data_IF_157976579058
#
_entry.id   IF_157976579058
#
_cell.length_a   1.000
_cell.length_b   1.000
_cell.length_c   1.000
_cell.angle_alpha   90.00
_cell.angle_beta   90.00
_cell.angle_gamma   90.00
#
_symmetry.space_group_name_H-M   'P 1'
#
loop_
_entity.id
_entity.type
_entity.pdbx_description
1 polymer ?
#
# COMPACT_ATOMS: atom_id res chain seq x y z
N UNK A 1 43.19 -9.08 -3.58
CA UNK A 1 42.64 -7.53 -3.69
C UNK A 1 41.13 -7.89 -4.09
N UNK A 2 40.60 -7.98 -2.40
CA UNK A 2 39.23 -8.29 -2.54
C UNK A 2 37.92 -6.90 -2.85
N UNK A 3 37.61 -6.64 -4.09
CA UNK A 3 36.41 -6.08 -3.86
C UNK A 3 35.08 -6.38 -4.74
N UNK A 4 34.70 -7.13 -3.66
CA UNK A 4 33.07 -7.81 -3.54
C UNK A 4 32.56 -8.19 -2.11
N UNK A 5 31.62 -6.58 -2.49
CA UNK A 5 30.55 -6.72 -0.59
C UNK A 5 29.43 -5.49 -1.02
N UNK A 6 30.17 -4.02 -1.74
CA UNK A 6 29.08 -3.17 -1.45
C UNK A 6 27.48 -3.17 -2.63
N UNK A 7 27.75 -3.57 -3.65
CA UNK A 7 26.10 -2.99 -4.35
C UNK A 7 25.05 -3.55 -4.70
N UNK A 8 25.09 -4.92 -3.58
CA UNK A 8 23.82 -5.58 -3.57
C UNK A 8 22.93 -5.12 -2.71
N UNK A 9 22.47 -4.19 -2.25
CA UNK A 9 21.72 -3.43 -1.20
C UNK A 9 21.29 -2.20 -1.89
N UNK A 10 21.87 -1.12 -2.74
CA UNK A 10 21.51 -0.75 -3.37
C UNK A 10 19.78 -0.10 -3.73
N UNK A 11 19.14 -0.91 -4.22
CA UNK A 11 18.29 -0.79 -4.69
C UNK A 11 17.25 -1.11 -3.57
N UNK A 12 17.65 -1.79 -2.60
CA UNK A 12 16.63 -2.27 -1.19
C UNK A 12 16.95 -1.17 -0.25
N UNK A 13 17.83 -0.08 -0.24
CA UNK A 13 18.03 0.94 0.32
C UNK A 13 17.24 2.06 -0.82
N UNK A 14 17.35 1.81 -2.04
CA UNK A 14 16.66 2.98 -2.80
C UNK A 14 14.99 2.63 -2.48
N UNK A 15 14.66 1.18 -2.49
CA UNK A 15 13.04 1.33 -2.37
C UNK A 15 12.95 1.68 -0.89
N UNK A 16 13.74 1.59 0.19
CA UNK A 16 13.35 1.04 1.69
C UNK A 16 13.86 2.84 2.01
N UNK A 17 14.53 3.63 1.37
CA UNK A 17 14.61 4.71 1.15
C UNK A 17 13.23 5.88 1.01
N UNK A 18 12.90 5.40 -0.34
CA UNK A 18 11.58 5.74 -1.11
C UNK A 18 10.30 5.76 -0.30
N UNK A 19 10.44 4.24 0.37
CA UNK A 19 9.26 3.99 1.21
C UNK A 19 9.45 4.50 2.66
N UNK A 20 10.67 4.81 3.77
CA UNK A 20 11.10 5.39 4.38
C UNK A 20 10.66 7.13 4.52
N UNK A 21 10.71 7.44 3.59
CA UNK A 21 10.81 9.05 2.80
C UNK A 21 9.30 9.24 2.85
N UNK A 22 8.51 8.62 2.88
CA UNK A 22 7.15 8.79 2.45
C UNK A 22 6.44 7.97 3.59
N UNK A 23 6.50 8.13 4.85
CA UNK A 23 5.88 6.92 5.76
C UNK A 23 4.63 6.51 5.41
N UNK A 24 3.09 7.02 4.90
CA UNK A 24 2.39 6.93 3.68
C UNK A 24 2.28 5.66 2.74
N UNK A 25 3.47 5.71 2.50
CA UNK A 25 3.61 4.26 1.41
C UNK A 25 3.72 2.78 2.11
N UNK A 26 4.36 3.10 3.41
CA UNK A 26 4.58 1.42 4.02
C UNK A 26 2.98 1.02 4.72
N UNK A 27 2.25 1.66 4.79
CA UNK A 27 0.98 1.23 5.07
C UNK A 27 0.55 0.38 3.74
N UNK A 28 0.17 -0.52 3.73
CA UNK A 28 -0.29 -2.20 3.34
C UNK A 28 -1.82 -1.63 3.98
N UNK A 29 -2.52 -1.30 3.32
CA UNK A 29 -4.12 -1.01 3.49
C UNK A 29 -4.09 -1.36 4.74
N UNK A 30 -4.66 -1.40 5.97
CA UNK A 30 -4.60 -2.27 7.19
C UNK A 30 -5.99 -3.26 6.65
N UNK A 31 -6.18 -4.67 6.69
CA UNK A 31 -7.32 -4.80 6.07
C UNK A 31 -8.48 -4.36 7.13
N UNK A 32 -9.61 -3.86 6.23
CA UNK A 32 -10.77 -2.97 7.26
C UNK A 32 -11.55 -4.00 7.46
N UNK A 33 -11.61 -4.74 8.28
CA UNK A 33 -12.31 -5.49 8.94
C UNK A 33 -13.18 -5.41 10.46
N UNK A 34 -14.23 -4.80 10.21
CA UNK A 34 -15.17 -3.69 11.20
C UNK A 34 -15.36 -2.62 10.36
N UNK A 35 -16.12 -2.62 9.75
CA UNK A 35 -17.18 -1.25 9.67
C UNK A 35 -17.06 0.13 10.38
N UNK A 36 -16.30 0.65 10.25
CA UNK A 36 -15.39 2.25 9.98
C UNK A 36 -15.12 2.41 8.87
N UNK A 37 -16.16 2.83 8.01
CA UNK A 37 -15.87 3.87 7.13
C UNK A 37 -15.14 5.39 8.03
N UNK A 38 -15.06 4.92 8.87
CA UNK A 38 -14.51 6.53 9.85
C UNK A 38 -13.18 6.81 9.75
N UNK A 39 -12.53 6.19 8.63
CA UNK A 39 -11.01 6.47 8.22
C UNK A 39 -11.34 7.81 7.81
N UNK A 40 -12.08 8.50 7.16
CA UNK A 40 -12.41 9.71 6.45
C UNK A 40 -13.37 10.98 7.33
N UNK A 41 -13.86 10.85 8.74
CA UNK A 41 -14.90 11.52 8.98
C UNK A 41 -14.23 12.06 10.43
N UNK A 42 -13.36 11.99 10.84
CA UNK A 42 -12.80 12.57 11.84
C UNK A 42 -11.96 13.22 11.59
N UNK A 43 -10.80 13.71 10.12
CA UNK A 43 -10.19 14.44 9.87
C UNK A 43 -11.00 16.08 9.81
N UNK A 44 -11.98 15.64 8.84
CA UNK A 44 -12.73 17.28 9.20
C UNK A 44 -12.80 17.96 10.00
N UNK A 45 -13.21 17.10 11.05
CA UNK A 45 -13.70 17.87 12.64
C UNK A 45 -12.84 18.23 13.23
N UNK A 46 -11.25 17.91 13.02
CA UNK A 46 -10.65 18.57 14.01
C UNK A 46 -10.11 20.15 13.47
N UNK A 47 -11.01 20.74 13.18
CA UNK A 47 -10.42 22.18 12.47
C UNK A 47 -9.79 22.88 13.68
N UNK A 48 -8.63 22.83 13.25
CA UNK A 48 -8.46 24.71 13.72
C UNK A 48 -8.16 25.39 12.75
N UNK A 49 -7.95 26.74 12.47
CA UNK A 49 -8.16 27.41 10.88
C UNK A 49 -7.08 26.83 10.71
N UNK A 50 -6.82 27.59 9.34
CA UNK A 50 -5.04 27.78 8.76
C UNK A 50 -4.23 28.95 9.26
N UNK A 51 -3.33 28.30 10.14
CA UNK A 51 -2.28 29.14 10.50
C UNK A 51 -1.43 29.77 9.29
N UNK A 52 -1.42 31.10 9.88
CA UNK A 52 -1.11 32.16 8.14
C UNK A 52 0.36 31.98 7.81
N UNK A 53 1.10 30.74 8.24
CA UNK A 53 2.51 30.41 8.24
C UNK A 53 2.62 29.19 6.71
N UNK A 54 1.30 28.90 6.14
CA UNK A 54 1.35 27.94 5.77
C UNK A 54 1.86 28.33 4.08
N UNK A 55 1.87 30.16 3.88
CA UNK A 55 2.13 30.08 2.51
C UNK A 55 3.35 30.62 1.80
N UNK A 56 4.55 30.72 2.82
CA UNK A 56 6.08 31.31 2.76
C UNK A 56 7.07 30.07 2.37
N UNK A 57 6.30 28.51 2.61
CA UNK A 57 7.37 27.65 2.60
C UNK A 57 7.63 27.05 1.22
N UNK A 58 9.23 26.81 0.80
CA UNK A 58 9.76 26.32 -0.48
C UNK A 58 8.62 24.98 -0.96
N UNK A 59 8.46 24.79 -2.43
CA UNK A 59 8.01 24.35 -2.95
C UNK A 59 8.55 22.93 -3.07
N UNK A 60 9.74 22.61 -2.20
CA UNK A 60 10.63 21.19 -2.72
C UNK A 60 9.93 20.27 -1.56
N UNK A 61 10.62 19.02 -2.02
CA UNK A 61 10.33 17.30 -2.05
C UNK A 61 10.71 17.00 0.08
N UNK A 62 11.33 18.06 0.37
CA UNK A 62 12.42 17.70 1.54
C UNK A 62 11.31 18.25 2.93
N UNK A 63 10.59 20.10 2.52
CA UNK A 63 9.61 20.28 2.73
C UNK A 63 8.64 19.48 2.96
N UNK A 64 8.13 18.88 2.21
CA UNK A 64 7.14 17.50 2.14
C UNK A 64 7.29 16.81 2.96
N UNK A 65 8.38 16.26 3.24
CA UNK A 65 8.46 15.09 4.36
C UNK A 65 8.72 15.18 5.30
N UNK A 66 9.27 16.67 5.65
CA UNK A 66 8.86 17.05 6.96
C UNK A 66 7.46 16.81 7.40
N UNK A 67 6.84 18.04 6.44
CA UNK A 67 5.38 18.06 6.84
C UNK A 67 4.74 16.96 7.17
N UNK A 68 5.02 15.66 6.27
CA UNK A 68 4.60 14.53 6.47
C UNK A 68 4.88 13.77 7.97
N UNK A 69 5.80 13.68 8.16
CA UNK A 69 6.37 13.38 9.63
C UNK A 69 6.20 14.19 11.28
N UNK A 70 6.01 15.69 10.87
CA UNK A 70 5.67 16.29 11.76
C UNK A 70 3.96 16.47 11.57
N UNK A 71 3.11 15.58 11.24
CA UNK A 71 1.97 15.13 10.86
C UNK A 71 0.91 16.57 10.33
N UNK A 72 1.56 17.48 9.83
CA UNK A 72 1.18 18.95 9.10
C UNK A 72 0.28 18.19 7.71
N UNK A 73 -0.89 17.89 8.23
CA UNK A 73 -0.96 16.67 6.67
C UNK A 73 -1.70 17.90 5.90
N UNK A 74 -2.24 19.25 6.34
CA UNK A 74 -2.87 20.43 4.94
C UNK A 74 -2.10 20.99 4.37
N UNK A 75 -0.71 21.59 5.29
CA UNK A 75 0.26 22.15 4.98
C UNK A 75 0.66 21.00 3.82
N UNK A 76 1.13 19.99 3.82
CA UNK A 76 1.48 18.64 2.97
C UNK A 76 0.84 18.65 1.75
N UNK A 77 -0.74 18.57 1.95
CA UNK A 77 -1.47 18.67 0.45
C UNK A 77 -1.50 19.83 -0.25
N UNK A 78 -1.22 21.29 0.66
CA UNK A 78 -1.35 22.48 -0.34
C UNK A 78 -0.44 22.17 -1.21
N UNK A 79 0.68 21.70 -0.58
CA UNK A 79 1.98 21.93 -1.09
C UNK A 79 2.66 20.79 -1.90
N UNK A 80 1.79 19.85 -2.12
CA UNK A 80 1.60 18.77 -3.35
C UNK A 80 1.31 19.26 -4.16
N UNK A 81 0.38 20.60 -4.22
CA UNK A 81 -0.20 21.32 -5.43
C UNK A 81 0.71 22.01 -5.85
N UNK A 82 1.50 23.04 -5.29
CA UNK A 82 2.87 23.86 -5.11
C UNK A 82 3.91 23.12 -6.54
N UNK A 83 4.25 21.96 -5.89
CA UNK A 83 5.29 21.28 -6.41
C UNK A 83 4.46 20.55 -7.82
N UNK A 84 3.29 20.12 -8.05
CA UNK A 84 3.30 19.33 -8.90
C UNK A 84 2.86 20.65 -10.33
N UNK A 85 2.78 22.09 -9.79
CA UNK A 85 2.15 22.79 -10.70
C UNK A 85 3.91 23.31 -11.44
N UNK A 86 4.39 22.70 -10.59
CA UNK A 86 6.45 23.29 -10.82
C UNK A 86 6.69 21.93 -12.13
N UNK A 87 6.90 22.94 -13.39
CA UNK A 87 7.70 21.52 -14.35
C UNK A 87 8.66 21.89 -14.27
N UNK A 88 9.69 21.94 -12.93
CA UNK A 88 11.38 21.14 -12.69
C UNK A 88 11.19 20.43 -12.27
N UNK A 89 10.69 19.68 -12.03
CA UNK A 89 10.60 18.09 -11.59
C UNK A 89 11.12 16.67 -12.24
N UNK A 90 11.77 16.22 -12.11
CA UNK A 90 11.63 14.81 -13.04
C UNK A 90 10.67 14.44 -12.75
N UNK A 91 10.10 13.53 -14.02
CA UNK A 91 8.70 12.27 -14.09
C UNK A 91 8.69 11.76 -12.65
N UNK A 92 9.60 11.07 -12.81
CA UNK A 92 9.34 10.27 -11.31
C UNK A 92 9.29 11.09 -10.09
N UNK A 93 9.96 11.84 -9.80
CA UNK A 93 9.67 12.65 -8.68
C UNK A 93 8.02 13.38 -8.58
N UNK A 94 7.64 13.58 -9.29
CA UNK A 94 6.14 13.77 -9.81
C UNK A 94 5.46 12.85 -9.60
N UNK A 95 5.30 11.68 -9.77
CA UNK A 95 4.59 10.67 -9.84
C UNK A 95 4.62 10.15 -8.22
N UNK A 96 5.78 10.33 -7.75
CA UNK A 96 5.73 10.15 -5.83
C UNK A 96 5.32 11.10 -5.13
N UNK A 97 4.80 12.61 -5.77
CA UNK A 97 4.65 13.62 -5.30
C UNK A 97 2.81 13.33 -5.49
N UNK A 98 2.33 12.79 -6.68
CA UNK A 98 1.14 12.19 -6.58
C UNK A 98 0.47 11.13 -6.11
N UNK A 99 1.65 10.44 -5.73
CA UNK A 99 1.12 9.16 -4.70
C UNK A 99 0.74 10.04 -3.26
N UNK A 100 1.49 10.77 -2.95
CA UNK A 100 1.42 11.59 -1.36
C UNK A 100 0.24 11.76 -1.15
N UNK A 101 -0.03 12.98 -2.71
CA UNK A 101 -1.28 13.21 -2.69
C UNK A 101 -2.42 12.90 -2.71
N UNK A 102 -2.71 11.46 -3.41
CA UNK A 102 -3.42 10.08 -3.53
C UNK A 102 -3.79 9.59 -1.85
N UNK A 103 -2.79 9.51 -1.28
CA UNK A 103 -2.54 8.91 0.29
C UNK A 103 -3.11 10.12 1.21
N UNK A 104 -2.98 11.13 1.10
CA UNK A 104 -3.71 12.09 1.81
C UNK A 104 -5.09 12.52 1.19
N UNK A 105 -5.88 12.33 0.23
CA UNK A 105 -6.95 11.63 -0.10
C UNK A 105 -7.70 10.72 0.48
N UNK A 106 -6.85 9.63 0.76
CA UNK A 106 -7.94 8.61 1.34
C UNK A 106 -7.81 9.18 3.08
N UNK A 107 -6.56 9.66 3.56
CA UNK A 107 -6.46 10.16 4.94
C UNK A 107 -7.65 10.95 5.27
N UNK A 108 -7.99 12.27 4.32
CA UNK A 108 -9.05 13.09 5.01
C UNK A 108 -10.19 12.27 4.30
N UNK A 109 -10.80 10.99 3.22
CA UNK A 109 -11.75 11.13 2.42
C UNK A 109 -12.30 11.86 2.15
N UNK A 110 -11.65 12.44 1.60
CA UNK A 110 -12.45 13.33 0.26
C UNK A 110 -12.39 12.68 -1.09
N UNK A 111 -12.78 11.98 -1.49
CA UNK A 111 -13.13 10.73 -2.24
C UNK A 111 -13.83 11.61 -3.03
N UNK A 112 -14.69 12.38 -3.17
CA UNK A 112 -15.33 12.81 -4.55
C UNK A 112 -14.40 13.82 -5.21
N UNK A 113 -13.55 14.69 -4.65
CA UNK A 113 -12.95 15.00 -4.82
C UNK A 113 -11.11 14.42 -5.71
N UNK A 114 -10.75 13.39 -4.90
CA UNK A 114 -9.98 11.72 -5.37
C UNK A 114 -10.34 11.33 -6.60
N UNK A 115 -11.96 11.39 -6.70
CA UNK A 115 -12.26 10.96 -8.03
C UNK A 115 -12.34 11.22 -9.29
N UNK A 116 -11.87 12.76 -9.48
CA UNK A 116 -11.59 13.90 -10.16
C UNK A 116 -10.33 13.84 -10.63
N UNK A 117 -9.31 13.64 -9.62
CA UNK A 117 -7.85 13.76 -9.85
C UNK A 117 -7.81 12.10 -10.18
N UNK A 118 -8.57 11.26 -10.05
CA UNK A 118 -8.14 9.91 -10.80
C UNK A 118 -8.75 9.41 -12.08
N UNK A 119 -9.24 10.66 -13.03
CA UNK A 119 -9.36 10.42 -14.40
C UNK A 119 -7.93 10.91 -15.12
N UNK A 120 -6.81 11.38 -14.33
CA UNK A 120 -5.64 11.65 -15.27
C UNK A 120 -4.44 10.49 -14.65
N UNK A 121 -5.22 9.35 -14.38
CA UNK A 121 -4.50 8.41 -13.85
C UNK A 121 -4.82 7.20 -14.95
N UNK A 122 -5.84 7.18 -16.02
CA UNK A 122 -6.27 6.71 -16.64
C UNK A 122 -5.00 5.57 -18.17
N UNK A 123 -4.14 6.31 -18.67
CA UNK A 123 -3.38 6.10 -19.70
C UNK A 123 -1.81 5.27 -18.57
N UNK A 124 -2.01 5.54 -16.89
CA UNK A 124 -0.73 5.21 -16.24
C UNK A 124 -0.88 3.35 -16.31
N UNK A 125 -2.05 2.97 -16.65
CA UNK A 125 -1.85 1.54 -16.98
C UNK A 125 -1.42 0.99 -18.27
N UNK A 126 -1.28 1.33 -19.34
CA UNK A 126 -0.29 1.46 -20.42
C UNK A 126 1.15 1.27 -20.40
N UNK A 127 1.20 1.96 -19.15
CA UNK A 127 2.82 2.22 -18.89
C UNK A 127 3.71 1.06 -18.10
N UNK A 128 5.15 0.76 -18.18
CA UNK A 128 5.97 -0.59 -17.91
C UNK A 128 6.13 -0.05 -16.15
N UNK A 129 5.63 -1.04 -15.53
CA UNK A 129 5.88 -0.63 -14.08
C UNK A 129 7.48 -0.89 -14.02
N UNK A 130 7.71 0.09 -12.50
CA UNK A 130 9.05 0.78 -12.28
C UNK A 130 9.80 -0.81 -12.05
N UNK A 131 10.55 -1.11 -12.07
CA UNK A 131 11.52 -2.35 -12.17
C UNK A 131 10.63 -3.76 -12.63
N UNK A 132 9.76 -3.60 -13.63
CA UNK A 132 9.68 -4.70 -14.36
C UNK A 132 10.39 -5.23 -15.87
N UNK A 133 10.21 -6.58 -16.31
CA UNK A 133 10.69 -7.07 -17.50
C UNK A 133 11.25 -6.04 -18.10
N UNK A 134 10.34 -4.82 -18.45
CA UNK A 134 10.10 -4.03 -19.61
C UNK A 134 10.59 -3.02 -19.11
N UNK A 135 11.75 -2.63 -18.05
CA UNK A 135 11.65 -1.58 -17.34
C UNK A 135 12.80 -2.00 -16.19
N UNK A 136 13.98 -1.12 -17.28
CA UNK A 136 15.45 -1.44 -16.08
C UNK A 136 15.75 -0.76 -15.51
N UNK A 137 15.23 0.37 -15.28
CA UNK A 137 15.51 1.55 -13.86
C UNK A 137 14.13 2.89 -13.84
N UNK A 138 13.14 2.93 -14.94
CA UNK A 138 12.17 3.98 -15.15
C UNK A 138 11.07 2.87 -15.57
N UNK A 139 9.98 3.47 -14.65
CA UNK A 139 8.57 3.69 -15.18
C UNK A 139 7.36 3.61 -13.72
N UNK A 140 6.39 3.26 -13.90
CA UNK A 140 5.30 3.77 -12.75
C UNK A 140 5.70 2.92 -11.66
N UNK A 141 5.48 3.73 -10.70
CA UNK A 141 5.96 2.96 -9.24
C UNK A 141 4.78 1.74 -9.27
N UNK A 142 5.21 0.66 -8.99
CA UNK A 142 3.92 0.14 -8.15
C UNK A 142 3.52 0.06 -7.03
N UNK A 143 3.65 0.93 -6.08
CA UNK A 143 2.80 1.40 -5.13
C UNK A 143 2.09 2.56 -5.34
N UNK A 144 2.08 3.53 -6.27
CA UNK A 144 0.84 3.95 -7.11
C UNK A 144 0.19 3.52 -7.52
N UNK A 145 0.72 2.76 -8.29
CA UNK A 145 -0.79 1.88 -8.93
C UNK A 145 -1.56 1.10 -8.67
N UNK A 146 -1.32 0.45 -6.86
CA UNK A 146 -1.79 0.25 -6.22
C UNK A 146 -2.79 1.11 -5.19
N UNK A 147 -2.41 2.41 -5.21
CA UNK A 147 -3.06 3.41 -4.43
C UNK A 147 -3.98 3.56 -5.57
N UNK A 148 -3.69 3.91 -6.82
CA UNK A 148 -4.82 4.60 -7.72
C UNK A 148 -5.99 3.56 -7.92
N UNK A 149 -5.27 2.10 -7.46
CA UNK A 149 -6.43 0.77 -7.38
C UNK A 149 -7.52 1.19 -6.40
N UNK A 150 -6.86 1.05 -4.95
CA UNK A 150 -7.14 1.34 -3.96
C UNK A 150 -8.16 2.33 -3.78
N UNK A 151 -8.02 3.34 -4.32
CA UNK A 151 -8.86 4.76 -4.12
C UNK A 151 -9.87 4.64 -5.45
N UNK A 152 -9.71 3.80 -6.54
CA UNK A 152 -11.08 3.26 -7.12
C UNK A 152 -12.29 2.54 -6.52
N UNK A 153 -11.95 1.81 -5.44
CA UNK A 153 -12.53 1.22 -4.59
C UNK A 153 -13.23 1.47 -3.20
N UNK A 154 -12.45 2.43 -3.01
CA UNK A 154 -12.97 3.72 -1.68
C UNK A 154 -14.10 4.63 -2.52
N UNK A 155 -13.78 5.10 -3.69
CA UNK A 155 -14.70 6.04 -4.42
C UNK A 155 -15.99 5.48 -5.27
N UNK A 156 -15.97 3.64 -4.86
CA UNK A 156 -17.03 3.00 -5.41
C UNK A 156 -17.28 2.48 -6.74
N UNK A 157 -15.78 3.17 -7.61
CA UNK A 157 -15.45 2.60 -8.76
C UNK A 157 -15.10 0.52 -9.39
N UNK A 158 -15.81 -0.14 -8.50
CA UNK A 158 -15.23 -1.33 -7.84
C UNK A 158 -14.36 -2.20 -9.42
N UNK A 159 -15.92 -2.02 -10.43
CA UNK A 159 -15.31 -3.11 -11.12
C UNK A 159 -13.70 -2.42 -12.06
N UNK A 160 -13.33 -1.26 -11.81
CA UNK A 160 -12.07 -0.47 -12.43
C UNK A 160 -11.00 -1.10 -11.28
N UNK A 161 -11.49 -1.60 -9.77
CA UNK A 161 -10.48 -1.61 -9.15
C UNK A 161 -10.09 -3.16 -9.04
N UNK A 162 -11.20 -3.87 -9.39
CA UNK A 162 -11.18 -5.11 -9.71
C UNK A 162 -10.31 -5.52 -11.07
N UNK A 163 -10.29 -4.86 -12.40
CA UNK A 163 -9.39 -4.95 -13.58
C UNK A 163 -8.03 -4.34 -13.14
N UNK A 164 -8.05 -3.54 -12.30
CA UNK A 164 -6.37 -3.17 -12.28
C UNK A 164 -5.52 -4.21 -11.05
N UNK A 165 -6.73 -4.76 -10.08
CA UNK A 165 -6.06 -5.40 -8.94
C UNK A 165 -5.81 -7.19 -9.73
N UNK A 166 -6.19 -7.28 -10.57
CA UNK A 166 -6.26 -8.76 -10.94
C UNK A 166 -5.01 -8.45 -12.16
N UNK A 167 -5.14 -7.23 -13.13
CA UNK A 167 -4.10 -6.75 -14.21
C UNK A 167 -2.76 -7.02 -12.95
N UNK A 168 -2.41 -6.53 -12.03
CA UNK A 168 -1.24 -5.89 -11.11
C UNK A 168 -0.80 -7.69 -10.08
N UNK A 169 -1.80 -8.17 -10.26
CA UNK A 169 -1.69 -9.77 -9.57
C UNK A 169 -0.77 -10.36 -10.70
N UNK A 170 -1.30 -10.47 -11.65
CA UNK A 170 -1.08 -11.32 -13.25
C UNK A 170 0.25 -10.89 -13.19
N UNK A 171 0.71 -9.08 -13.41
CA UNK A 171 2.17 -8.87 -13.69
C UNK A 171 3.19 -9.38 -12.67
N UNK A 172 2.65 -9.34 -11.46
CA UNK A 172 3.74 -9.62 -10.06
C UNK A 172 3.88 -11.04 -10.65
N UNK A 173 2.93 -12.26 -10.39
CA UNK A 173 3.06 -13.25 -11.14
C UNK A 173 4.51 -14.08 -12.21
N UNK A 174 3.93 -12.93 -13.68
CA UNK A 174 4.81 -12.95 -14.66
C UNK A 174 6.27 -12.38 -14.22
N UNK A 175 6.77 -11.60 -13.11
CA UNK A 175 7.07 -10.68 -13.09
C UNK A 175 8.60 -12.11 -12.36
N UNK A 176 7.47 -12.72 -11.27
CA UNK A 176 8.27 -13.71 -10.42
C UNK A 176 9.15 -15.01 -11.11
N UNK A 177 8.27 -15.04 -12.18
CA UNK A 177 8.66 -16.24 -13.34
C UNK A 177 9.54 -15.93 -13.95
N UNK A 178 10.02 -14.39 -14.76
CA UNK A 178 10.88 -14.21 -15.59
C UNK A 178 11.86 -14.03 -14.48
N UNK A 179 12.05 -13.42 -13.32
CA UNK A 179 13.08 -13.42 -12.85
C UNK A 179 13.99 -14.89 -11.92
N UNK A 180 12.97 -15.70 -11.70
CA UNK A 180 13.15 -16.60 -11.80
C UNK A 180 14.04 -17.64 -12.62
N UNK A 181 13.51 -17.37 -13.67
CA UNK A 181 14.44 -18.13 -14.98
C UNK A 181 15.34 -17.32 -15.12
N UNK A 182 15.73 -16.26 -14.42
CA UNK A 182 17.10 -15.33 -14.53
C UNK A 182 17.77 -15.74 -13.34
N UNK A 183 17.95 -16.24 -12.74
CA UNK A 183 18.71 -16.62 -11.64
C UNK A 183 18.07 -15.55 -10.27
N UNK A 184 17.51 -14.64 -10.20
CA UNK A 184 17.85 -13.55 -10.04
C UNK A 184 16.55 -13.17 -8.84
N UNK A 185 17.41 -14.04 -7.78
CA UNK A 185 16.88 -14.44 -6.40
C UNK A 185 16.44 -12.97 -5.68
N UNK A 186 16.92 -11.95 -5.77
CA UNK A 186 16.45 -10.30 -5.43
C UNK A 186 15.50 -9.84 -5.97
N UNK A 187 15.25 -9.99 -7.49
CA UNK A 187 14.24 -9.41 -7.77
C UNK A 187 12.64 -10.15 -7.15
N UNK A 188 13.04 -11.76 -7.55
CA UNK A 188 12.19 -12.34 -7.28
C UNK A 188 11.41 -12.37 -6.10
N UNK A 189 12.27 -12.19 -4.53
CA UNK A 189 12.16 -11.63 -3.60
C UNK A 189 11.46 -10.43 -3.35
N UNK A 190 11.49 -9.11 -4.18
CA UNK A 190 10.44 -7.82 -4.46
C UNK A 190 9.40 -7.85 -4.73
N UNK A 191 9.45 -8.80 -5.90
CA UNK A 191 7.62 -9.44 -6.47
C UNK A 191 7.02 -10.19 -5.81
N UNK A 192 7.51 -11.16 -4.99
CA UNK A 192 6.91 -11.62 -3.98
C UNK A 192 5.72 -10.71 -3.09
N UNK A 193 6.76 -10.23 -2.60
CA UNK A 193 6.41 -9.11 -1.46
C UNK A 193 5.13 -7.81 -2.18
N UNK A 194 5.50 -7.83 -3.66
CA UNK A 194 4.81 -6.98 -4.33
C UNK A 194 2.89 -7.56 -4.18
N UNK A 195 3.56 -8.91 -4.42
CA UNK A 195 2.06 -10.04 -4.61
C UNK A 195 1.86 -9.37 -3.30
N UNK A 196 1.97 -9.95 -2.59
CA UNK A 196 1.66 -10.09 -0.92
C UNK A 196 0.62 -8.89 -1.17
N UNK A 197 1.27 -7.74 -1.52
CA UNK A 197 0.48 -6.46 -1.52
C UNK A 197 -1.08 -6.26 -2.10
N UNK A 198 -0.84 -6.99 -3.57
CA UNK A 198 -1.75 -6.95 -4.00
C UNK A 198 -3.48 -7.68 -4.07
N UNK A 199 -2.56 -9.36 -3.10
CA UNK A 199 -3.60 -9.91 -2.74
C UNK A 199 -4.10 -9.51 -1.27
N UNK A 200 -3.33 -8.59 -0.04
CA UNK A 200 -4.24 -7.65 0.73
C UNK A 200 -5.18 -6.76 0.24
N UNK A 201 -5.04 -6.35 -0.85
CA UNK A 201 -5.43 -5.53 -1.35
C UNK A 201 -7.00 -5.84 -2.00
N UNK A 202 -6.75 -7.10 -2.65
CA UNK A 202 -8.06 -7.79 -3.05
C UNK A 202 -9.07 -8.74 -2.31
N UNK A 203 -8.02 -8.75 -0.92
CA UNK A 203 -9.09 -9.06 0.35
C UNK A 203 -10.15 -8.19 0.72
N UNK A 204 -9.51 -6.84 0.69
CA UNK A 204 -10.37 -5.36 1.16
C UNK A 204 -11.20 -5.49 0.05
N UNK A 205 -11.18 -5.91 -1.37
CA UNK A 205 -12.17 -5.25 -2.05
C UNK A 205 -13.16 -6.70 -1.95
N UNK A 206 -12.80 -7.56 -2.29
CA UNK A 206 -13.81 -8.75 -1.35
C UNK A 206 -14.49 -8.13 -0.25
N UNK A 207 -14.35 -7.95 0.89
CA UNK A 207 -14.88 -7.00 2.11
C UNK A 207 -15.98 -6.32 1.62
N UNK A 208 -15.11 -4.87 1.08
CA UNK A 208 -16.32 -4.10 0.25
C UNK A 208 -17.25 -4.04 -0.54
N UNK A 209 -17.04 -5.43 -1.26
CA UNK A 209 -18.43 -6.30 -2.40
C UNK A 209 -19.22 -6.90 -1.06
N UNK A 210 -18.90 -7.22 0.41
CA UNK A 210 -19.55 -8.03 1.20
C UNK A 210 -19.33 -9.83 0.65
N UNK A 211 -18.35 -9.89 -0.53
CA UNK A 211 -18.10 -11.19 -1.04
C UNK A 211 -17.15 -12.04 0.21
N UNK A 212 -17.42 -12.10 1.60
CA UNK A 212 -16.92 -12.99 2.28
C UNK A 212 -16.31 -14.53 1.90
N UNK A 213 -16.44 -15.17 0.77
CA UNK A 213 -16.14 -15.97 0.37
C UNK A 213 -15.14 -16.23 -0.63
N UNK A 214 -15.08 -14.87 -1.33
CA UNK A 214 -13.81 -14.68 -2.16
C UNK A 214 -12.57 -13.89 -0.83
N UNK A 215 -13.19 -12.75 -0.17
CA UNK A 215 -12.04 -12.34 0.96
C UNK A 215 -11.77 -13.29 1.91
N UNK A 216 -12.41 -14.17 2.19
CA UNK A 216 -11.56 -15.48 2.75
C UNK A 216 -10.42 -16.33 2.35
N UNK A 217 -10.99 -16.61 1.12
CA UNK A 217 -9.83 -17.24 -0.07
C UNK A 217 -9.04 -16.40 -0.10
N UNK A 218 -8.99 -15.26 -0.13
CA UNK A 218 -7.63 -14.18 -1.02
C UNK A 218 -6.68 -14.30 0.69
N UNK A 219 -7.75 -14.30 1.74
CA UNK A 219 -6.76 -13.81 2.61
C UNK A 219 -5.81 -15.08 2.95
N UNK A 220 -6.75 -16.48 2.87
CA UNK A 220 -6.11 -17.22 2.94
C UNK A 220 -5.24 -17.81 1.93
N UNK A 221 -5.29 -17.20 0.64
CA UNK A 221 -3.45 -17.33 -0.52
C UNK A 221 -2.91 -16.54 0.47
N UNK A 222 -3.10 -15.26 0.83
CA UNK A 222 -2.11 -14.23 1.00
C UNK A 222 -1.28 -14.72 2.70
N UNK A 223 -2.43 -15.77 3.49
CA UNK A 223 -1.52 -16.81 4.62
C UNK A 223 -0.38 -17.86 4.16
N UNK A 224 -0.86 -18.30 3.50
CA UNK A 224 -0.23 -19.70 2.85
C UNK A 224 1.01 -19.39 2.28
N UNK A 225 1.31 -17.62 1.39
CA UNK A 225 2.50 -17.42 1.27
C UNK A 225 3.05 -16.43 1.81
N UNK A 226 3.07 -15.87 2.93
CA UNK A 226 3.48 -15.79 4.21
C UNK A 226 4.83 -16.63 4.68
N UNK A 227 5.56 -15.88 5.54
CA UNK A 227 6.59 -16.60 6.16
C UNK A 227 7.12 -16.08 7.53
N UNK A 228 7.19 -14.92 7.68
CA UNK A 228 7.19 -13.70 8.83
C UNK A 228 5.87 -14.32 9.62
N UNK A 229 6.38 -14.47 11.07
CA UNK A 229 5.82 -15.25 12.09
C UNK A 229 4.84 -13.86 12.52
N UNK A 230 5.25 -12.51 12.35
CA UNK A 230 4.48 -12.01 12.80
C UNK A 230 3.28 -11.31 11.93
N UNK A 231 3.77 -11.16 10.61
CA UNK A 231 2.74 -11.17 9.37
C UNK A 231 1.59 -12.60 9.74
N UNK A 232 2.39 -13.67 10.05
CA UNK A 232 1.31 -14.68 10.19
C UNK A 232 0.22 -14.45 10.95
N UNK A 233 0.37 -14.40 12.51
CA UNK A 233 -0.49 -13.70 13.58
C UNK A 233 -1.13 -12.69 13.01
N UNK A 234 -0.72 -11.05 12.31
CA UNK A 234 -1.73 -10.66 12.13
C UNK A 234 -2.98 -11.39 11.35
N UNK A 235 -2.60 -11.80 10.50
CA UNK A 235 -3.33 -12.71 9.38
C UNK A 235 -4.19 -13.84 9.89
N UNK A 236 -3.76 -14.22 10.80
CA UNK A 236 -4.66 -15.06 11.42
C UNK A 236 -5.84 -14.02 11.86
N UNK A 237 -5.32 -13.51 12.72
CA UNK A 237 -6.58 -12.16 13.60
C UNK A 237 -7.27 -11.81 12.35
N UNK A 238 -6.80 -11.47 11.08
CA UNK A 238 -8.26 -10.92 10.54
C UNK A 238 -8.61 -12.25 9.73
N UNK A 239 -8.62 -13.49 9.40
CA UNK A 239 -9.16 -14.17 9.06
C UNK A 239 -10.29 -15.05 10.47
N UNK A 240 -9.91 -14.77 11.44
CA UNK A 240 -10.67 -15.00 12.75
C UNK A 240 -12.04 -13.95 12.70
N UNK A 241 -11.27 -12.89 12.28
CA UNK A 241 -12.42 -11.53 12.13
C UNK A 241 -13.47 -11.48 11.17
N UNK A 242 -12.88 -12.28 9.92
CA UNK A 242 -13.22 -12.65 8.81
C UNK A 242 -14.86 -13.48 9.17
N UNK A 243 -13.79 -14.46 9.39
CA UNK A 243 -15.28 -15.79 10.02
C UNK A 243 -16.66 -15.29 10.78
N UNK A 244 -15.99 -14.55 11.71
CA UNK A 244 -16.96 -13.67 12.75
C UNK A 244 -17.64 -13.30 11.36
N UNK A 245 -17.83 -12.47 10.62
CA UNK A 245 -18.76 -11.24 10.05
C UNK A 245 -19.00 -12.67 8.83
N UNK A 246 -18.80 -13.60 8.58
CA UNK A 246 -19.27 -14.64 7.61
C UNK A 246 -20.36 -15.52 8.86
N UNK A 247 -20.31 -15.53 10.19
CA UNK A 247 -21.00 -16.26 11.05
C UNK A 247 -20.60 -17.92 10.83
N UNK A 248 -19.39 -17.70 10.79
CA UNK A 248 -18.38 -19.12 11.46
C UNK A 248 -17.73 -18.82 12.96
N UNK A 249 -18.34 -19.27 13.80
CA UNK A 249 -17.89 -19.13 14.82
C UNK A 249 -16.91 -20.15 15.47
N UNK A 250 -17.40 -21.15 14.86
CA UNK A 250 -15.86 -21.98 14.91
C UNK A 250 -14.76 -22.10 14.54
N UNK A 251 -14.79 -21.64 12.91
CA UNK A 251 -13.38 -21.19 12.08
C UNK A 251 -12.88 -20.44 13.22
N UNK A 252 -13.80 -19.05 13.39
CA UNK A 252 -13.07 -18.10 14.16
C UNK A 252 -12.36 -18.27 15.34
N UNK A 253 -12.88 -19.34 16.45
CA UNK A 253 -12.38 -19.52 17.59
C UNK A 253 -11.14 -20.67 17.10
N UNK A 254 -10.88 -20.98 15.96
CA UNK A 254 -9.67 -21.91 16.04
C UNK A 254 -8.41 -21.01 15.03
N UNK A 255 -8.95 -19.98 14.52
CA UNK A 255 -8.16 -19.10 14.28
C UNK A 255 -7.29 -17.84 15.49
N UNK A 256 -8.21 -18.16 16.09
CA UNK A 256 -7.73 -16.73 17.47
C UNK A 256 -6.78 -17.60 18.79
N UNK A 257 -6.93 -19.12 18.78
CA UNK A 257 -6.34 -20.40 19.04
C UNK A 257 -4.55 -20.13 18.48
N UNK A 258 -4.78 -20.60 17.40
CA UNK A 258 -3.21 -20.70 17.10
C UNK A 258 -2.79 -18.87 17.36
N UNK A 259 -3.16 -18.19 17.25
CA UNK A 259 -3.01 -16.52 18.02
C UNK A 259 -2.11 -16.71 19.62
N UNK A 260 -3.19 -17.51 20.04
CA UNK A 260 -2.92 -17.47 21.74
C UNK A 260 -1.74 -18.70 21.61
N UNK A 261 -1.67 -19.15 20.82
CA UNK A 261 -0.17 -20.28 21.16
C UNK A 261 1.27 -19.29 20.67
N UNK A 262 0.95 -18.79 19.53
CA UNK A 262 1.90 -18.21 19.20
C UNK A 262 2.83 -16.92 19.80
N UNK A 263 1.65 -16.10 19.95
CA UNK A 263 2.01 -14.88 20.56
C UNK A 263 3.33 -14.86 22.32
N UNK A 264 2.48 -15.91 22.74
CA UNK A 264 4.12 -16.05 23.65
C UNK A 264 5.35 -16.43 23.24
N UNK A 265 5.72 -17.47 22.20
CA UNK A 265 6.96 -17.65 21.78
C UNK A 265 7.50 -16.88 21.26
N UNK A 266 6.76 -15.51 20.56
CA UNK A 266 7.48 -14.21 20.21
C UNK A 266 7.85 -13.59 21.10
N UNK A 267 7.11 -13.58 21.76
CA UNK A 267 7.67 -12.65 23.52
C UNK A 267 8.16 -13.25 24.49
N UNK A 268 8.89 -14.76 24.12
CA UNK A 268 10.02 -15.33 24.67
C UNK A 268 9.25 -15.65 25.98
N UNK A 269 8.26 -15.85 26.35
CA UNK A 269 7.53 -16.29 26.96
C UNK A 269 6.79 -17.91 26.66
N UNK A 270 6.92 -19.29 27.37
CA UNK A 270 6.77 -20.49 27.57
C UNK A 270 4.96 -20.05 27.47
N UNK A 271 4.43 -20.93 26.63
CA UNK A 271 2.81 -21.20 26.76
C UNK A 271 2.74 -21.97 28.05
N UNK A 272 2.19 -22.23 28.68
CA UNK A 272 1.37 -22.33 29.94
C UNK A 272 0.41 -23.46 30.09
#
# INVERSE_FOLDING_TARGET
>A
MNCSGSDNHLWKKAVHEQSNAYPLLQSIPELKIVYTQEVGRNFRALQELPDVAEEDQPADEITLRKLLQTGQLRAAFSLTTKILLNDSQQMTGRLHVWQTRLNLYIRFGAFNEAKLELEQFSLLEDLPMQFGQNSAHGGVPFTLLLTVAHLHLLCGSKDRAQSKLSKLLHQCQEAITFFRNKNDDTFVQLWKERELKVIAMLTNYGVEQSDFKFAISSLTELRSKQTDPADLVRTESQLGKLFLQFGDLIRAEQHFKVINFVIPILLGGFPI
#
